data_IF_528697762018
#
_entry.id   IF_528697762018
#
_cell.length_a   1.000
_cell.length_b   1.000
_cell.length_c   1.000
_cell.angle_alpha   90.00
_cell.angle_beta   90.00
_cell.angle_gamma   90.00
#
_symmetry.space_group_name_H-M   'P 1'
#
loop_
_entity.id
_entity.type
_entity.pdbx_description
1 polymer ?
#
# COMPACT_ATOMS: atom_id res chain seq x y z
N UNK A 1 23.51 18.11 -5.06
CA UNK A 1 22.53 17.19 -3.79
C UNK A 1 21.61 18.16 -3.34
N UNK A 2 22.05 19.03 -2.71
CA UNK A 2 21.52 20.24 -1.37
C UNK A 2 20.55 20.87 -2.71
N UNK A 3 20.85 21.52 -3.85
CA UNK A 3 19.97 22.62 -4.79
C UNK A 3 19.20 21.49 -4.92
N UNK A 4 18.76 20.35 -5.16
CA UNK A 4 17.26 19.72 -5.56
C UNK A 4 16.64 19.67 -4.49
N UNK A 5 17.00 19.71 -2.92
CA UNK A 5 16.22 19.76 -2.03
C UNK A 5 15.47 20.82 -1.66
N UNK A 6 16.79 22.15 -1.72
CA UNK A 6 16.31 23.47 -2.10
C UNK A 6 15.13 23.66 -2.72
N UNK A 7 15.02 23.45 -4.09
CA UNK A 7 14.28 23.55 -5.27
C UNK A 7 12.65 22.80 -4.61
N UNK A 8 12.90 21.66 -3.52
CA UNK A 8 11.86 20.42 -3.23
C UNK A 8 11.09 21.88 -2.10
N UNK A 9 12.07 22.06 -1.40
CA UNK A 9 11.36 23.12 -0.17
C UNK A 9 10.55 24.21 -0.34
N UNK A 10 11.35 25.01 -1.46
CA UNK A 10 10.15 26.01 -2.61
C UNK A 10 9.20 25.80 -2.90
N UNK A 11 9.20 24.63 -4.15
CA UNK A 11 8.09 24.07 -4.29
C UNK A 11 6.90 23.93 -3.72
N UNK A 12 7.42 23.26 -2.43
CA UNK A 12 6.81 22.47 -1.37
C UNK A 12 5.75 24.05 -1.05
N UNK A 13 6.51 25.06 -0.49
CA UNK A 13 5.78 26.27 -0.45
C UNK A 13 5.30 27.32 -1.34
N UNK A 14 5.50 26.70 -2.46
CA UNK A 14 4.81 27.90 -3.56
C UNK A 14 3.16 27.07 -3.68
N UNK A 15 3.62 25.79 -3.63
CA UNK A 15 1.80 24.82 -3.76
C UNK A 15 1.33 25.24 -2.65
N UNK A 16 1.96 25.17 -1.46
CA UNK A 16 1.17 25.37 -0.16
C UNK A 16 0.51 26.84 0.07
N UNK A 17 1.52 28.13 -0.44
CA UNK A 17 1.30 29.55 -0.75
C UNK A 17 -0.35 29.74 -1.90
N UNK A 18 -0.40 28.70 -2.82
CA UNK A 18 -1.58 28.25 -3.86
C UNK A 18 -2.90 28.40 -3.05
N UNK A 19 -2.55 27.21 -2.51
CA UNK A 19 -3.97 25.99 -1.96
C UNK A 19 -4.26 27.53 -0.77
N UNK A 20 -3.48 27.88 -0.02
CA UNK A 20 -3.84 28.57 1.01
C UNK A 20 -4.50 30.38 0.52
N UNK A 21 -4.66 30.24 -0.66
CA UNK A 21 -5.21 31.58 -1.49
C UNK A 21 -6.23 31.32 -2.12
N UNK A 22 -6.93 29.76 -2.00
CA UNK A 22 -8.14 29.33 -2.82
C UNK A 22 -9.39 29.77 -1.42
N UNK A 23 -10.50 30.39 -1.72
CA UNK A 23 -11.11 31.25 -1.26
C UNK A 23 -12.15 29.68 -0.69
N UNK A 24 -12.27 28.84 -2.44
CA UNK A 24 -13.35 28.00 -2.71
C UNK A 24 -12.45 26.76 -3.58
N UNK A 25 -13.37 26.64 -4.21
CA UNK A 25 -13.31 25.48 -6.02
C UNK A 25 -12.69 24.06 -5.54
N UNK A 26 -12.16 23.90 -6.92
CA UNK A 26 -12.30 22.11 -6.60
C UNK A 26 -11.44 21.70 -5.75
N UNK A 27 -10.07 22.01 -5.83
CA UNK A 27 -8.77 21.43 -4.69
C UNK A 27 -9.35 21.44 -2.93
N UNK A 28 -9.93 22.69 -3.37
CA UNK A 28 -10.66 22.20 -1.36
C UNK A 28 -12.05 21.51 -1.71
N UNK A 29 -13.17 21.67 -2.32
CA UNK A 29 -14.07 20.71 -1.83
C UNK A 29 -13.56 19.15 -2.62
N UNK A 30 -12.92 19.00 -2.99
CA UNK A 30 -12.06 17.35 -2.72
C UNK A 30 -11.61 17.52 -1.63
N UNK A 31 -10.33 17.90 -0.74
CA UNK A 31 -10.00 17.81 0.07
C UNK A 31 -11.21 17.45 1.68
N UNK A 32 -12.41 18.69 1.22
CA UNK A 32 -13.48 18.47 2.10
C UNK A 32 -14.24 17.19 1.90
N UNK A 33 -14.72 16.68 0.97
CA UNK A 33 -15.06 15.94 0.35
C UNK A 33 -14.50 14.04 0.87
N UNK A 34 -12.87 14.38 1.15
CA UNK A 34 -11.99 13.13 1.30
C UNK A 34 -12.02 13.29 3.33
N UNK A 35 -12.54 14.19 3.85
CA UNK A 35 -12.92 14.62 5.30
C UNK A 35 -11.50 14.92 5.90
N UNK A 36 -10.93 15.81 4.81
CA UNK A 36 -10.20 16.83 5.15
C UNK A 36 -10.09 18.29 5.68
N UNK A 37 -10.16 18.81 6.55
CA UNK A 37 -10.79 20.03 6.94
C UNK A 37 -9.54 20.79 6.31
N UNK A 38 -9.55 22.47 5.99
CA UNK A 38 -8.57 23.19 5.58
C UNK A 38 -7.76 23.72 6.37
N UNK A 39 -7.94 23.76 7.88
CA UNK A 39 -6.72 23.30 9.14
C UNK A 39 -5.71 22.73 9.05
N UNK A 40 -5.98 21.30 9.09
CA UNK A 40 -5.28 19.91 8.35
C UNK A 40 -4.20 20.15 7.15
N UNK A 41 -5.19 20.77 6.34
CA UNK A 41 -4.25 20.74 4.71
C UNK A 41 -3.17 22.03 5.21
N UNK A 42 -3.51 22.88 5.39
CA UNK A 42 -2.43 23.74 5.91
C UNK A 42 -1.28 23.99 7.19
N UNK A 43 -2.11 22.80 8.25
CA UNK A 43 -1.33 22.53 9.34
C UNK A 43 0.35 22.00 8.98
N UNK A 44 1.37 22.44 9.64
CA UNK A 44 2.57 21.41 10.05
C UNK A 44 1.80 19.53 10.80
N UNK A 45 2.38 18.57 10.52
CA UNK A 45 3.54 18.85 9.22
C UNK A 45 3.09 18.43 7.59
N UNK A 46 2.15 18.64 7.83
CA UNK A 46 1.34 18.07 6.15
C UNK A 46 1.69 19.18 5.15
N UNK A 47 1.32 20.45 5.25
CA UNK A 47 1.55 21.62 4.71
C UNK A 47 1.33 21.34 2.86
N UNK A 48 -0.18 20.47 2.46
CA UNK A 48 -0.86 20.32 1.63
C UNK A 48 -0.62 21.18 0.17
N UNK A 49 -0.51 21.27 -0.62
CA UNK A 49 -0.83 22.38 -1.66
C UNK A 49 -1.95 22.13 -3.17
N UNK A 50 -1.82 23.08 -3.98
CA UNK A 50 -2.52 23.33 -5.20
C UNK A 50 -1.01 23.66 -6.27
N UNK A 51 -1.32 22.90 -6.90
CA UNK A 51 -0.48 22.78 -8.48
C UNK A 51 -1.67 23.72 -9.65
N UNK A 52 -1.62 24.96 -9.78
CA UNK A 52 -2.85 25.48 -10.55
C UNK A 52 -2.35 24.90 -12.15
N UNK A 53 -3.27 24.78 -13.23
CA UNK A 53 -3.31 24.62 -14.21
C UNK A 53 -1.80 24.93 -15.10
N UNK A 54 -2.06 25.96 -14.73
CA UNK A 54 -0.45 26.84 -16.09
C UNK A 54 0.57 26.17 -15.89
N UNK A 55 0.78 26.39 -17.65
CA UNK A 55 2.45 25.42 -18.13
C UNK A 55 3.74 25.45 -17.55
N UNK A 56 4.10 26.21 -16.46
CA UNK A 56 5.28 26.77 -16.32
C UNK A 56 5.13 27.45 -14.69
N UNK A 57 4.22 27.54 -14.08
CA UNK A 57 3.83 28.63 -12.94
C UNK A 57 4.72 28.32 -12.14
N UNK A 58 5.11 26.86 -11.51
CA UNK A 58 6.33 26.46 -10.48
C UNK A 58 7.62 27.06 -11.41
N UNK A 59 7.48 26.54 -12.45
CA UNK A 59 9.44 26.48 -12.79
C UNK A 59 9.86 27.71 -13.18
N UNK A 60 8.98 28.76 -13.61
CA UNK A 60 9.30 30.27 -13.56
C UNK A 60 9.33 30.90 -12.35
N UNK A 61 8.46 30.30 -11.52
CA UNK A 61 9.01 30.67 -9.96
C UNK A 61 10.09 30.39 -9.91
N UNK A 62 10.56 29.00 -9.77
CA UNK A 62 12.01 28.78 -9.38
C UNK A 62 12.99 28.95 -10.30
N UNK A 63 12.63 29.76 -11.03
CA UNK A 63 13.80 30.34 -12.15
C UNK A 63 14.13 31.61 -11.63
N UNK A 64 12.82 32.78 -10.99
CA UNK A 64 13.33 33.56 -10.22
C UNK A 64 13.95 34.08 -9.42
N UNK A 65 13.98 32.91 -8.66
CA UNK A 65 15.16 32.39 -7.52
C UNK A 65 16.12 31.58 -7.50
N UNK A 66 16.49 31.54 -9.36
CA UNK A 66 17.75 31.22 -9.58
C UNK A 66 17.96 29.79 -9.71
N UNK A 67 17.36 29.33 -9.73
CA UNK A 67 17.17 27.75 -10.60
C UNK A 67 17.01 27.46 -11.61
N UNK A 68 18.15 26.93 -12.52
CA UNK A 68 18.40 26.61 -14.16
C UNK A 68 17.05 25.35 -14.25
N UNK A 69 17.07 24.97 -15.35
CA UNK A 69 16.08 24.50 -16.24
C UNK A 69 16.25 22.97 -15.99
N UNK A 70 17.91 22.76 -16.02
CA UNK A 70 18.63 21.20 -15.53
C UNK A 70 18.19 20.81 -14.26
N UNK A 71 18.38 21.59 -13.39
CA UNK A 71 17.91 21.46 -11.95
C UNK A 71 16.45 20.85 -11.89
N UNK A 72 15.83 21.96 -12.41
CA UNK A 72 14.31 21.69 -12.13
C UNK A 72 14.12 20.24 -13.04
N UNK A 73 14.67 19.91 -13.90
CA UNK A 73 14.44 18.45 -14.70
C UNK A 73 15.12 17.47 -13.79
N UNK A 74 15.76 17.29 -13.80
CA UNK A 74 16.82 16.11 -12.51
C UNK A 74 15.80 16.14 -11.37
N UNK A 75 15.35 17.25 -10.64
CA UNK A 75 14.58 17.10 -9.54
C UNK A 75 13.21 16.47 -10.03
N UNK A 76 12.94 16.01 -11.27
CA UNK A 76 11.39 15.92 -11.63
C UNK A 76 10.42 17.08 -11.23
N UNK A 77 10.58 18.25 -11.03
CA UNK A 77 9.61 19.49 -10.82
C UNK A 77 9.32 19.95 -12.21
N UNK A 78 10.08 19.66 -13.27
CA UNK A 78 9.51 19.70 -14.18
C UNK A 78 9.34 18.60 -15.33
N UNK A 79 9.26 18.95 -16.78
CA UNK A 79 9.47 17.90 -17.47
C UNK A 79 9.82 18.81 -18.94
N UNK A 80 10.63 17.90 -19.78
CA UNK A 80 11.18 18.45 -21.36
C UNK A 80 9.87 18.16 -22.03
N UNK A 81 9.49 18.70 -23.20
CA UNK A 81 7.98 18.99 -24.24
C UNK A 81 8.94 19.65 -25.01
N UNK A 82 8.89 19.43 -26.67
CA UNK A 82 8.96 20.06 -27.65
C UNK A 82 9.83 21.27 -27.46
N UNK A 83 10.93 20.86 -26.77
CA UNK A 83 11.91 22.05 -26.51
C UNK A 83 11.92 22.91 -25.37
N UNK A 84 10.60 22.79 -24.60
CA UNK A 84 10.24 23.61 -23.68
C UNK A 84 10.34 22.89 -21.98
N UNK A 85 10.33 23.19 -21.33
CA UNK A 85 10.15 22.95 -20.08
C UNK A 85 8.89 23.07 -18.96
N UNK A 86 8.15 22.46 -18.95
CA UNK A 86 7.07 22.79 -18.37
C UNK A 86 6.64 21.69 -17.06
N UNK A 87 5.92 22.39 -16.26
CA UNK A 87 5.84 21.86 -14.90
C UNK A 87 4.96 20.21 -14.75
N UNK A 88 5.81 19.40 -13.96
CA UNK A 88 5.65 18.19 -14.12
C UNK A 88 3.98 18.01 -13.38
N UNK A 89 3.59 19.33 -12.85
CA UNK A 89 2.02 18.99 -12.30
C UNK A 89 1.97 20.25 -12.47
N UNK A 90 0.28 19.90 -12.73
CA UNK A 90 -1.02 20.82 -13.12
C UNK A 90 -2.06 20.37 -13.09
N UNK A 91 -2.95 21.36 -12.44
CA UNK A 91 -4.64 21.19 -11.67
C UNK A 91 -4.41 20.00 -10.92
N UNK A 92 -3.82 20.45 -9.94
CA UNK A 92 -3.58 18.66 -8.78
C UNK A 92 -3.66 19.05 -7.86
N UNK A 93 -4.44 18.74 -6.29
CA UNK A 93 -3.80 19.00 -5.14
C UNK A 93 -2.28 17.68 -4.76
N UNK A 94 -1.93 18.87 -4.49
CA UNK A 94 -0.21 18.32 -4.11
C UNK A 94 -0.28 17.78 -2.33
N UNK A 95 0.37 16.92 -2.33
CA UNK A 95 0.76 16.02 -0.79
C UNK A 95 2.27 16.00 -1.34
N UNK A 96 2.90 16.66 -0.58
CA UNK A 96 4.42 16.69 -0.25
C UNK A 96 5.01 15.06 0.42
N UNK A 97 5.86 14.89 -0.38
CA UNK A 97 6.65 13.26 0.46
C UNK A 97 7.81 13.82 1.02
N UNK A 98 7.71 13.08 2.10
CA UNK A 98 9.07 13.67 3.26
C UNK A 98 9.95 12.46 3.33
N UNK A 99 11.35 12.00 3.90
CA UNK A 99 12.22 11.71 4.05
C UNK A 99 11.78 11.96 5.42
N UNK A 100 12.65 10.83 6.27
CA UNK A 100 12.70 10.43 8.28
C UNK A 100 13.37 11.83 8.54
N UNK A 101 13.85 12.72 7.96
CA UNK A 101 14.15 14.46 8.47
C UNK A 101 13.12 15.35 8.13
N UNK A 102 12.37 15.33 7.42
CA UNK A 102 11.07 15.96 7.22
C UNK A 102 11.09 16.59 5.71
N UNK A 103 12.43 15.99 4.66
CA UNK A 103 13.11 17.41 3.95
C UNK A 103 12.13 16.54 2.98
N UNK A 104 11.50 17.54 1.83
CA UNK A 104 10.47 17.24 0.79
C UNK A 104 11.37 16.67 -0.03
N UNK A 105 11.07 15.26 -0.72
CA UNK A 105 12.32 14.76 -1.56
C UNK A 105 11.05 14.42 -3.06
N UNK A 106 10.11 14.72 -3.29
CA UNK A 106 9.12 14.17 -4.14
C UNK A 106 7.76 14.87 -3.44
N UNK A 107 6.46 14.52 -4.56
CA UNK A 107 5.58 14.98 -4.54
C UNK A 107 4.11 14.16 -4.58
N UNK A 108 3.22 13.83 -4.67
CA UNK A 108 2.08 13.03 -5.02
C UNK A 108 1.16 14.19 -5.80
N UNK A 109 0.24 13.94 -6.85
CA UNK A 109 -0.73 15.17 -7.22
C UNK A 109 -1.68 14.66 -7.66
N UNK A 110 -3.27 14.51 -6.85
CA UNK A 110 -4.38 14.24 -7.53
C UNK A 110 -4.82 15.11 -8.23
N UNK A 111 -5.18 14.46 -9.38
CA UNK A 111 -6.27 15.20 -10.47
C UNK A 111 -7.36 16.00 -9.70
N UNK A 112 -7.72 17.25 -10.53
CA UNK A 112 -8.79 17.95 -10.28
C UNK A 112 -10.07 17.85 -11.56
N UNK A 113 -9.18 17.41 -13.05
CA UNK A 113 -10.07 18.00 -13.92
C UNK A 113 -11.11 16.61 -14.07
N UNK A 114 -11.19 15.75 -13.87
CA UNK A 114 -12.23 14.66 -13.90
C UNK A 114 -11.92 13.71 -15.12
N UNK A 115 -10.97 14.24 -16.30
CA UNK A 115 -10.54 13.29 -17.71
C UNK A 115 -10.35 12.11 -17.25
N UNK A 116 -10.99 11.05 -17.60
CA UNK A 116 -10.55 9.34 -17.40
C UNK A 116 -8.74 8.97 -18.28
N UNK A 117 -8.69 9.97 -19.09
CA UNK A 117 -7.12 9.31 -19.92
C UNK A 117 -6.17 10.20 -18.40
N UNK A 118 -6.34 11.20 -17.85
CA UNK A 118 -5.52 11.65 -17.07
C UNK A 118 -5.17 10.59 -15.62
N UNK A 119 -4.31 10.09 -15.21
CA UNK A 119 -4.20 9.85 -13.68
C UNK A 119 -4.46 10.43 -12.93
N UNK A 120 -5.44 9.68 -12.36
CA UNK A 120 -5.83 10.42 -10.85
C UNK A 120 -5.12 10.81 -9.76
N UNK A 121 -4.21 9.51 -9.85
CA UNK A 121 -2.94 10.59 -9.24
C UNK A 121 -1.81 10.33 -9.87
N UNK A 122 -0.82 11.23 -10.20
CA UNK A 122 0.74 11.68 -10.55
C UNK A 122 1.28 11.32 -9.07
N UNK A 123 2.88 10.28 -9.67
CA UNK A 123 3.63 10.71 -8.35
C UNK A 123 4.63 11.28 -9.45
N UNK A 124 5.79 11.79 -8.45
CA UNK A 124 7.06 12.71 -9.50
C UNK A 124 8.14 10.98 -9.24
N UNK A 125 8.46 11.26 -10.67
CA UNK A 125 9.90 10.62 -11.64
C UNK A 125 10.77 9.77 -10.47
N UNK A 126 11.63 9.06 -10.73
CA UNK A 126 12.94 8.59 -9.92
C UNK A 126 13.57 9.63 -9.95
N UNK A 127 14.16 10.48 -9.08
CA UNK A 127 15.48 11.45 -9.19
C UNK A 127 17.00 10.76 -8.22
N UNK A 128 17.64 11.92 -7.90
CA UNK A 128 18.66 10.89 -7.57
C UNK A 128 18.45 11.41 -6.16
N UNK A 129 17.23 11.95 -5.49
CA UNK A 129 17.16 12.08 -4.26
C UNK A 129 15.48 11.36 -4.24
N UNK A 130 15.06 10.53 -4.80
CA UNK A 130 13.67 10.16 -4.83
C UNK A 130 13.65 8.83 -5.13
N UNK A 131 13.28 7.67 -4.92
CA UNK A 131 12.52 6.70 -5.45
C UNK A 131 11.36 6.40 -4.42
N UNK A 132 10.13 5.23 -5.51
CA UNK A 132 8.55 5.66 -5.43
C UNK A 132 8.77 4.14 -4.15
N UNK A 133 10.22 3.32 -4.39
CA UNK A 133 9.88 2.13 -3.59
C UNK A 133 10.74 2.15 -2.04
N UNK A 134 11.67 3.29 -2.10
CA UNK A 134 12.01 3.75 -0.60
C UNK A 134 11.26 5.11 0.06
N UNK A 135 10.33 5.36 -0.44
CA UNK A 135 9.78 6.16 0.57
C UNK A 135 8.64 5.76 0.96
N UNK A 136 7.69 6.56 1.82
CA UNK A 136 6.43 6.29 2.10
C UNK A 136 5.81 7.76 2.73
N UNK A 137 4.62 8.05 1.88
CA UNK A 137 4.00 9.17 2.30
C UNK A 137 3.31 9.22 3.61
N UNK A 138 3.02 10.50 4.02
CA UNK A 138 3.27 10.65 5.69
C UNK A 138 3.71 10.06 6.93
N UNK A 139 5.20 9.43 5.97
CA UNK A 139 6.14 8.57 7.41
C UNK A 139 6.44 9.80 8.25
N UNK A 140 7.51 10.97 8.05
CA UNK A 140 7.06 11.73 9.30
C UNK A 140 6.33 12.78 10.03
N UNK A 141 5.28 12.92 9.23
CA UNK A 141 3.78 12.98 9.31
C UNK A 141 3.66 12.53 10.56
N UNK A 142 3.30 11.41 10.77
CA UNK A 142 2.66 10.23 11.94
C UNK A 142 3.61 9.93 12.71
N UNK A 143 5.16 9.90 11.98
CA UNK A 143 5.82 9.93 13.69
C UNK A 143 6.61 11.22 14.48
N UNK A 144 6.05 12.43 13.81
CA UNK A 144 6.66 13.89 14.39
C UNK A 144 6.56 13.77 16.20
N UNK A 145 5.52 13.45 16.33
CA UNK A 145 5.09 13.43 17.93
C UNK A 145 6.28 12.67 18.67
N UNK A 146 6.91 11.77 18.12
CA UNK A 146 8.00 11.06 18.73
C UNK A 146 7.53 9.91 19.84
N UNK A 147 6.34 9.16 19.83
CA UNK A 147 5.75 8.70 20.18
C UNK A 147 5.51 6.78 19.99
N UNK A 148 5.62 6.36 20.60
CA UNK A 148 5.08 4.73 19.69
C UNK A 148 3.23 4.89 19.41
N UNK A 149 3.52 4.28 18.11
CA UNK A 149 1.68 4.40 17.76
C UNK A 149 1.37 3.12 18.07
N UNK A 150 -0.25 3.03 18.46
CA UNK A 150 -1.01 1.97 18.86
C UNK A 150 -0.73 0.38 17.86
N UNK A 151 -0.59 1.45 16.40
CA UNK A 151 -0.48 0.66 14.99
C UNK A 151 -0.01 1.38 14.23
N UNK A 152 0.70 0.77 12.83
CA UNK A 152 0.77 1.48 11.79
C UNK A 152 -0.27 1.17 10.91
N UNK A 153 -1.17 2.10 10.43
CA UNK A 153 -2.04 1.88 8.91
C UNK A 153 -1.72 1.99 8.01
N UNK A 154 -0.99 0.96 7.03
CA UNK A 154 -0.89 0.97 5.69
C UNK A 154 -2.17 1.25 4.98
N UNK A 155 -1.95 2.59 4.04
CA UNK A 155 -3.11 2.65 3.02
C UNK A 155 -2.52 2.79 1.86
N UNK A 156 -3.42 3.35 0.83
CA UNK A 156 -3.39 2.79 -0.67
C UNK A 156 -2.46 4.68 -1.09
N UNK A 157 -3.80 5.72 -0.82
CA UNK A 157 -3.48 6.76 -1.18
C UNK A 157 -3.39 7.70 0.06
N UNK A 158 -2.67 8.68 -0.50
CA UNK A 158 -2.46 9.67 0.31
C UNK A 158 -3.53 10.58 0.99
N UNK A 159 -4.02 10.86 0.40
CA UNK A 159 -5.52 11.50 0.87
C UNK A 159 -6.12 10.22 2.13
N UNK A 160 -5.84 9.25 1.88
CA UNK A 160 -6.04 7.81 2.93
C UNK A 160 -5.37 8.52 4.23
N UNK A 161 -4.04 8.69 4.10
CA UNK A 161 -3.55 8.66 5.35
C UNK A 161 -3.48 9.94 6.06
N UNK A 162 -3.60 11.10 4.97
CA UNK A 162 -4.23 12.20 5.75
C UNK A 162 -5.45 12.07 6.66
N UNK A 163 -6.72 11.74 6.13
CA UNK A 163 -7.70 11.64 6.96
C UNK A 163 -7.50 11.01 7.65
N UNK A 164 -7.02 9.59 8.21
CA UNK A 164 -7.09 8.80 9.10
C UNK A 164 -5.92 9.63 10.29
N UNK A 165 -5.11 10.80 9.52
CA UNK A 165 -4.93 11.63 10.84
C UNK A 165 -5.63 12.28 12.09
N UNK A 166 -6.73 12.14 11.64
CA UNK A 166 -8.01 12.63 12.21
C UNK A 166 -8.56 12.14 13.89
N UNK A 167 -8.11 10.62 13.39
CA UNK A 167 -8.63 10.01 14.75
C UNK A 167 -7.74 10.47 15.94
N UNK A 168 -8.98 10.24 16.43
CA UNK A 168 -8.71 10.41 18.23
C UNK A 168 -7.81 9.05 18.73
N UNK A 169 -6.91 9.64 19.63
CA UNK A 169 -6.00 8.29 20.18
C UNK A 169 -6.98 7.24 20.76
N UNK A 170 -6.77 6.27 20.43
CA UNK A 170 -7.92 5.06 20.85
C UNK A 170 -7.22 4.14 22.46
N UNK A 171 -7.91 3.16 23.02
CA UNK A 171 -7.17 2.76 24.14
C UNK A 171 -5.39 2.15 23.95
N UNK A 172 -5.53 1.41 23.07
CA UNK A 172 -4.15 1.42 22.13
C UNK A 172 -3.02 2.35 21.92
N UNK A 173 -3.21 3.50 21.89
CA UNK A 173 -2.97 4.50 21.50
C UNK A 173 -3.18 4.68 19.94
N UNK A 174 -2.56 6.03 19.34
CA UNK A 174 -2.92 6.57 18.05
C UNK A 174 -2.34 5.33 16.79
N UNK A 175 -3.36 5.98 15.86
CA UNK A 175 -3.08 4.61 14.51
C UNK A 175 -2.14 6.22 14.03
N UNK A 176 -1.08 5.49 13.08
CA UNK A 176 0.19 5.84 12.70
C UNK A 176 -0.24 5.79 11.21
N UNK A 177 -0.70 6.17 10.24
CA UNK A 177 -1.10 6.33 8.59
C UNK A 177 -0.27 6.41 7.79
N UNK A 178 0.52 5.67 7.00
CA UNK A 178 1.39 5.61 6.05
C UNK A 178 0.47 5.61 4.55
N UNK A 179 1.34 5.97 3.39
CA UNK A 179 0.57 5.45 2.37
C UNK A 179 1.93 5.18 1.40
N UNK A 180 1.63 4.18 0.27
CA UNK A 180 2.31 3.85 -0.84
C UNK A 180 2.18 4.88 -1.81
N UNK A 181 3.54 4.90 -2.44
CA UNK A 181 3.19 6.10 -3.42
C UNK A 181 2.87 5.67 -4.61
N UNK A 182 1.56 5.19 -5.21
CA UNK A 182 1.42 4.74 -6.39
C UNK A 182 1.94 2.99 -7.02
N UNK A 183 2.12 3.03 -6.03
CA UNK A 183 2.56 1.07 -6.04
C UNK A 183 2.19 0.30 -5.26
N UNK A 184 2.19 -1.20 -5.14
CA UNK A 184 2.14 -1.99 -4.37
C UNK A 184 3.58 -1.42 -2.95
N UNK A 185 3.70 -1.88 -1.82
CA UNK A 185 4.46 -2.04 -0.97
C UNK A 185 5.20 -2.74 -1.46
N UNK A 186 6.87 -2.23 -0.92
CA UNK A 186 8.26 -2.54 -1.61
C UNK A 186 9.02 -3.16 -0.29
N UNK A 187 10.02 -3.72 -0.68
CA UNK A 187 10.63 -4.16 0.03
C UNK A 187 11.28 -3.01 1.04
N UNK A 188 11.91 -1.85 0.56
CA UNK A 188 12.46 -0.54 0.84
C UNK A 188 11.57 -0.02 1.55
N UNK A 189 10.36 0.36 1.22
CA UNK A 189 9.07 0.47 2.33
C UNK A 189 9.21 0.30 3.66
N UNK A 190 8.87 -1.64 4.03
CA UNK A 190 9.37 -2.49 4.55
C UNK A 190 10.47 -1.89 5.62
N UNK A 191 11.66 -1.68 4.86
CA UNK A 191 13.14 -1.60 5.96
C UNK A 191 12.53 -0.11 6.48
N UNK A 192 12.43 0.32 5.79
CA UNK A 192 12.13 2.16 6.34
C UNK A 192 11.00 2.10 7.48
N UNK A 193 9.89 1.05 7.13
CA UNK A 193 8.90 0.98 8.60
C UNK A 193 9.58 0.19 9.80
N UNK A 194 10.80 -0.87 9.62
CA UNK A 194 11.56 -1.55 10.37
C UNK A 194 12.21 -0.29 11.15
N UNK A 195 12.98 0.45 10.73
CA UNK A 195 14.14 1.19 11.28
C UNK A 195 13.23 2.41 11.67
N UNK A 196 12.34 2.48 11.58
CA UNK A 196 11.39 3.97 12.47
C UNK A 196 10.67 3.46 13.16
N UNK A 197 9.86 2.22 13.58
CA UNK A 197 8.64 2.01 14.66
C UNK A 197 9.59 0.62 15.14
N UNK A 198 8.94 1.15 16.91
CA UNK A 198 9.26 0.28 17.41
C UNK A 198 9.18 -1.24 17.71
N UNK A 199 9.94 -2.06 18.10
CA UNK A 199 9.56 -3.70 17.73
C UNK A 199 8.57 -3.98 18.59
N UNK A 200 7.85 -4.79 18.00
CA UNK A 200 6.22 -5.38 18.55
C UNK A 200 5.64 -4.21 18.15
N UNK A 201 5.24 -3.16 17.61
CA UNK A 201 3.87 -2.42 16.92
C UNK A 201 3.49 -2.87 15.79
N UNK A 202 2.27 -3.23 16.51
CA UNK A 202 1.61 -3.54 15.16
C UNK A 202 1.42 -3.06 13.86
N UNK A 203 0.94 -3.47 12.54
CA UNK A 203 1.06 -3.34 11.43
C UNK A 203 -0.40 -3.38 11.07
N UNK A 204 -0.93 -2.55 10.48
CA UNK A 204 -2.34 -3.06 9.81
C UNK A 204 -2.31 -2.38 8.38
N UNK A 205 -2.50 -3.25 7.53
CA UNK A 205 -2.91 -3.21 5.81
C UNK A 205 -4.95 -3.36 5.66
N UNK A 206 -4.76 -1.65 5.01
CA UNK A 206 -5.70 -1.25 5.01
C UNK A 206 -5.92 -0.80 3.60
N UNK A 207 -6.22 -1.46 2.21
CA UNK A 207 -5.93 -1.81 0.86
C UNK A 207 -7.63 -1.98 0.14
N UNK A 208 -7.78 -0.97 -0.56
CA UNK A 208 -8.81 -1.00 -1.70
C UNK A 208 -9.74 -2.34 -1.86
N UNK A 209 -10.58 -2.46 -1.52
CA UNK A 209 -11.49 -4.05 -1.26
C UNK A 209 -11.88 -3.91 -2.99
N UNK A 210 -10.89 -3.92 -4.02
CA UNK A 210 -10.90 -4.79 -5.24
C UNK A 210 -9.74 -5.64 -5.32
N UNK A 211 -9.80 -6.05 -6.11
CA UNK A 211 -8.69 -7.21 -6.81
C UNK A 211 -7.29 -6.24 -6.97
N UNK A 212 -7.01 -5.50 -7.18
CA UNK A 212 -5.90 -5.04 -7.05
C UNK A 212 -4.94 -4.90 -5.42
N UNK A 213 -6.19 -4.08 -5.10
CA UNK A 213 -5.79 -4.09 -3.38
C UNK A 213 -5.62 -5.66 -2.65
N UNK A 214 -6.31 -6.81 -2.87
CA UNK A 214 -6.41 -7.96 -2.84
C UNK A 214 -4.81 -8.67 -3.16
N UNK A 215 -4.29 -8.83 -4.14
CA UNK A 215 -2.99 -9.04 -4.66
C UNK A 215 -1.93 -7.93 -4.04
N UNK A 216 -2.28 -6.54 -3.13
CA UNK A 216 -1.55 -5.91 -2.83
C UNK A 216 -1.05 -6.31 -1.30
N UNK A 217 -2.31 -6.48 -0.64
CA UNK A 217 -2.51 -7.31 0.48
C UNK A 217 -1.71 -8.71 0.82
N UNK A 218 -2.12 -9.52 -0.14
CA UNK A 218 -0.60 -10.72 -0.28
C UNK A 218 0.72 -10.68 -0.35
N UNK A 219 0.91 -9.69 -1.71
CA UNK A 219 2.13 -9.01 -1.25
C UNK A 219 2.85 -8.45 0.17
N UNK A 220 2.13 -7.72 0.48
CA UNK A 220 2.51 -7.28 2.14
C UNK A 220 2.70 -8.09 2.87
N UNK A 221 1.40 -9.41 2.90
CA UNK A 221 1.77 -10.24 4.18
C UNK A 221 3.30 -10.65 3.75
N UNK A 222 3.65 -11.37 2.19
CA UNK A 222 4.85 -11.64 2.57
C UNK A 222 6.36 -10.99 2.76
N UNK A 223 6.09 -9.66 2.49
CA UNK A 223 7.10 -8.78 2.64
C UNK A 223 7.22 -8.19 4.26
N UNK A 224 6.04 -8.49 4.78
CA UNK A 224 6.25 -8.45 6.57
C UNK A 224 6.65 -9.59 7.19
N UNK A 225 6.68 -10.78 6.68
CA UNK A 225 6.81 -11.35 7.28
C UNK A 225 8.21 -11.91 8.43
N UNK A 226 9.16 -11.01 8.77
CA UNK A 226 10.32 -10.36 9.59
C UNK A 226 9.43 -9.53 10.12
N UNK A 227 8.41 -9.07 10.09
CA UNK A 227 7.85 -7.93 11.39
C UNK A 227 7.67 -8.15 12.54
N UNK A 228 8.31 -7.76 13.85
CA UNK A 228 8.17 -8.51 14.97
C UNK A 228 7.07 -8.14 15.89
N UNK A 229 5.65 -7.43 15.53
CA UNK A 229 4.57 -7.36 15.63
C UNK A 229 3.32 -7.90 14.87
N UNK A 230 2.18 -7.63 15.69
CA UNK A 230 1.15 -8.54 15.15
C UNK A 230 0.78 -7.43 13.38
N UNK A 231 0.69 -8.68 12.36
CA UNK A 231 0.47 -8.19 11.01
C UNK A 231 -1.23 -8.44 10.65
N UNK A 232 -1.99 -7.61 10.80
CA UNK A 232 -3.32 -6.96 10.78
C UNK A 232 -3.89 -6.78 9.32
N UNK A 233 -5.31 -6.85 9.36
CA UNK A 233 -5.43 -6.03 8.20
C UNK A 233 -7.32 -5.43 8.38
N UNK A 234 -7.68 -4.48 7.92
CA UNK A 234 -8.65 -3.89 7.79
C UNK A 234 -9.51 -3.86 6.23
N UNK A 235 -10.55 -4.98 6.18
CA UNK A 235 -11.33 -4.52 5.52
C UNK A 235 -12.42 -4.15 4.90
N UNK A 236 -12.41 -2.83 4.56
CA UNK A 236 -13.37 -1.93 4.30
C UNK A 236 -14.90 -2.76 3.22
N UNK A 237 -15.68 -2.07 3.56
CA UNK A 237 -16.63 -2.49 2.62
C UNK A 237 -16.44 -1.92 1.67
N UNK A 238 -17.49 -3.08 0.53
CA UNK A 238 -17.00 -2.33 -1.19
C UNK A 238 -17.14 -0.92 -1.60
N UNK A 239 -16.53 -0.10 -2.13
CA UNK A 239 -16.26 1.27 -2.61
C UNK A 239 -15.98 1.96 -1.99
N UNK A 240 -15.78 1.41 -0.26
CA UNK A 240 -15.16 2.46 0.70
C UNK A 240 -13.30 2.71 0.45
N UNK A 241 -13.16 3.58 0.40
CA UNK A 241 -11.80 3.18 1.12
C UNK A 241 -11.80 4.32 2.31
N UNK A 242 -10.59 4.63 3.11
CA UNK A 242 -10.09 5.11 4.46
C UNK A 242 -10.55 6.40 4.76
N UNK A 243 -10.25 7.20 3.39
CA UNK A 243 -10.65 8.79 3.79
C UNK A 243 -12.15 8.70 3.56
N UNK A 244 -13.01 8.03 2.52
CA UNK A 244 -14.07 7.95 2.22
C UNK A 244 -15.01 7.64 3.39
N UNK A 245 -14.64 6.77 4.66
CA UNK A 245 -14.59 6.28 5.99
C UNK A 245 -14.97 7.63 6.48
N UNK A 246 -13.46 8.34 6.68
CA UNK A 246 -13.21 9.42 7.46
C UNK A 246 -14.37 10.26 7.61
N UNK A 247 -14.60 10.73 6.02
CA UNK A 247 -15.48 11.77 5.21
C UNK A 247 -16.87 11.91 5.75
N UNK A 248 -17.79 9.99 5.93
CA UNK A 248 -18.76 10.00 5.61
C UNK A 248 -19.35 9.64 7.65
N UNK A 249 -18.13 8.70 8.11
CA UNK A 249 -18.59 8.29 9.73
C UNK A 249 -18.02 9.35 10.81
N UNK A 250 -17.19 10.34 10.01
CA UNK A 250 -16.56 11.33 11.14
C UNK A 250 -15.49 10.65 11.85
N UNK A 251 -14.63 11.32 12.34
CA UNK A 251 -12.67 10.52 13.29
C UNK A 251 -13.36 9.63 13.84
N UNK A 252 -14.89 9.52 14.92
CA UNK A 252 -14.93 8.43 16.13
C UNK A 252 -15.54 7.93 15.30
N UNK A 253 -16.51 7.29 14.83
CA UNK A 253 -17.45 6.45 14.34
C UNK A 253 -16.22 5.99 13.00
N UNK A 254 -15.11 6.09 12.62
CA UNK A 254 -13.99 5.87 11.76
C UNK A 254 -12.93 5.38 12.79
N UNK A 255 -12.92 5.35 13.37
CA UNK A 255 -12.12 4.96 14.34
C UNK A 255 -12.15 3.72 15.15
N UNK A 256 -13.49 3.64 15.64
CA UNK A 256 -14.34 2.38 15.91
C UNK A 256 -14.85 1.68 14.69
N UNK A 257 -14.88 1.84 13.78
CA UNK A 257 -15.16 1.16 12.44
C UNK A 257 -13.70 0.07 12.45
N UNK A 258 -12.70 1.17 11.97
CA UNK A 258 -11.27 0.74 12.06
C UNK A 258 -10.36 -0.24 12.83
N UNK A 259 -11.24 -0.18 14.16
CA UNK A 259 -10.66 -1.09 15.78
C UNK A 259 -11.69 -2.31 15.32
N UNK A 260 -13.14 -2.20 15.47
CA UNK A 260 -13.87 -3.32 15.90
C UNK A 260 -13.50 -4.52 14.25
N UNK A 261 -13.28 -3.46 12.82
CA UNK A 261 -13.21 -4.49 11.78
C UNK A 261 -11.66 -5.55 11.66
N UNK A 262 -10.77 -4.55 13.02
CA UNK A 262 -9.34 -5.33 12.62
C UNK A 262 -8.91 -6.98 12.76
N UNK A 263 -8.63 -7.51 12.19
CA UNK A 263 -7.98 -9.08 12.24
C UNK A 263 -7.18 -9.23 11.67
N UNK A 264 -6.30 -10.50 11.96
CA UNK A 264 -5.19 -10.93 11.25
C UNK A 264 -5.18 -10.91 9.65
N UNK A 265 -4.29 -10.15 9.20
CA UNK A 265 -4.00 -10.34 7.80
C UNK A 265 -4.17 -11.50 6.81
N UNK A 266 -3.45 -12.71 7.77
CA UNK A 266 -3.72 -13.93 7.40
C UNK A 266 -4.81 -14.94 7.21
N UNK A 267 -5.72 -14.28 8.53
CA UNK A 267 -7.19 -14.82 8.24
C UNK A 267 -8.13 -13.98 7.15
N UNK A 268 -7.89 -13.40 6.94
CA UNK A 268 -8.49 -12.09 5.83
C UNK A 268 -7.77 -12.00 4.32
N UNK A 269 -6.52 -12.82 4.14
CA UNK A 269 -6.18 -13.49 2.95
C UNK A 269 -6.79 -15.45 2.66
N UNK A 270 -6.74 -15.97 4.14
CA UNK A 270 -7.52 -16.84 3.73
C UNK A 270 -8.94 -16.70 3.48
N UNK A 271 -9.63 -15.82 4.19
CA UNK A 271 -10.97 -15.37 3.79
C UNK A 271 -11.04 -14.97 2.36
N UNK A 272 -10.47 -14.19 1.99
CA UNK A 272 -10.18 -13.60 0.72
C UNK A 272 -10.18 -15.17 -0.65
N UNK A 273 -9.49 -16.46 -0.19
CA UNK A 273 -9.57 -17.15 -1.10
C UNK A 273 -10.93 -18.40 -1.08
N UNK A 274 -11.36 -18.16 -0.30
CA UNK A 274 -12.71 -18.70 -0.08
C UNK A 274 -13.55 -18.29 -0.87
N UNK A 275 -14.00 -16.41 -0.52
CA UNK A 275 -14.71 -15.83 -1.54
C UNK A 275 -14.76 -16.62 -2.59
N UNK A 276 -16.20 -16.28 -3.81
CA UNK A 276 -16.41 -16.32 -4.64
C UNK A 276 -16.31 -17.88 -5.22
N UNK A 277 -16.47 -18.91 -4.21
CA UNK A 277 -16.03 -20.67 -4.42
C UNK A 277 -17.61 -21.51 -4.06
N UNK A 278 -18.06 -21.82 -5.56
CA UNK A 278 -19.05 -22.79 -4.75
C UNK A 278 -18.89 -24.42 -3.55
N UNK A 279 -18.91 -23.50 -2.09
CA UNK A 279 -18.86 -24.06 -0.89
C UNK A 279 -19.14 -25.11 -1.15
N UNK A 280 -20.90 -25.41 -1.81
CA UNK A 280 -21.37 -26.62 -1.80
C UNK A 280 -21.29 -27.71 -2.75
N UNK A 281 -20.47 -27.32 -3.21
CA UNK A 281 -19.76 -28.22 -4.33
C UNK A 281 -18.04 -28.95 -3.53
N UNK A 282 -18.21 -30.48 -3.59
CA UNK A 282 -16.80 -31.33 -3.09
C UNK A 282 -15.72 -30.24 -4.11
N UNK A 283 -15.92 -30.46 -5.00
CA UNK A 283 -14.25 -29.87 -6.39
C UNK A 283 -14.32 -27.77 -5.60
N UNK A 284 -15.59 -27.17 -5.69
CA UNK A 284 -15.33 -26.18 -4.66
C UNK A 284 -14.55 -25.82 -3.28
N UNK A 285 -15.10 -27.18 -2.32
CA UNK A 285 -14.46 -27.03 -1.00
C UNK A 285 -13.07 -27.79 -0.92
N UNK A 286 -12.40 -28.51 -1.99
CA UNK A 286 -11.11 -29.57 -2.48
C UNK A 286 -10.21 -27.85 -2.93
N UNK A 287 -10.61 -27.34 -3.83
CA UNK A 287 -10.37 -25.99 -4.40
C UNK A 287 -9.37 -24.52 -3.76
N UNK A 288 -11.03 -24.52 -2.70
CA UNK A 288 -10.86 -23.65 -1.49
C UNK A 288 -9.77 -24.42 -0.26
N UNK A 289 -9.64 -25.02 0.08
CA UNK A 289 -9.17 -26.20 1.13
C UNK A 289 -7.10 -25.77 0.25
N UNK A 290 -7.03 -26.42 -1.09
CA UNK A 290 -5.90 -26.06 -1.60
C UNK A 290 -4.81 -24.85 -1.81
N UNK A 291 -6.15 -23.88 -2.02
CA UNK A 291 -6.00 -22.28 -1.98
C UNK A 291 -5.48 -21.64 -0.89
N UNK A 292 -6.13 -22.19 0.36
CA UNK A 292 -6.24 -21.61 1.89
C UNK A 292 -4.35 -22.04 2.28
N UNK A 293 -4.86 -23.82 2.69
CA UNK A 293 -3.40 -24.50 2.98
C UNK A 293 -2.19 -24.33 2.48
N UNK A 294 -2.32 -23.74 0.97
CA UNK A 294 -0.70 -22.87 -0.15
C UNK A 294 -0.01 -21.70 0.67
N UNK A 295 -1.25 -21.10 1.28
CA UNK A 295 -0.91 -19.55 1.64
C UNK A 295 -0.72 -20.02 3.26
N UNK A 296 -1.30 -21.02 4.15
CA UNK A 296 -0.83 -21.11 5.91
C UNK A 296 0.52 -21.83 5.70
N UNK A 297 0.87 -22.88 4.66
CA UNK A 297 2.41 -23.04 4.72
C UNK A 297 3.64 -22.09 4.63
N UNK A 298 3.12 -21.00 3.75
CA UNK A 298 3.99 -20.07 4.08
C UNK A 298 3.80 -19.35 5.22
N UNK A 299 3.06 -19.53 5.80
CA UNK A 299 2.51 -18.30 7.40
C UNK A 299 3.53 -19.63 8.23
N UNK A 300 3.57 -20.88 8.47
CA UNK A 300 4.54 -21.68 9.11
C UNK A 300 5.48 -21.39 10.14
N UNK A 301 6.54 -20.27 9.25
CA UNK A 301 7.37 -19.74 9.69
C UNK A 301 7.52 -18.64 10.78
N UNK A 302 6.37 -18.32 10.83
CA UNK A 302 5.88 -16.94 11.53
C UNK A 302 4.94 -17.14 12.58
N UNK A 303 3.81 -17.41 11.98
CA UNK A 303 2.59 -17.37 12.75
C UNK A 303 1.61 -18.81 12.86
N UNK A 304 2.86 -19.69 13.42
CA UNK A 304 2.68 -20.82 14.19
C UNK A 304 1.38 -21.07 15.56
N UNK A 305 1.57 -19.98 16.08
CA UNK A 305 0.53 -19.55 17.22
C UNK A 305 -1.02 -19.54 16.90
N UNK A 306 -0.79 -18.72 15.35
CA UNK A 306 -2.57 -18.44 14.96
C UNK A 306 -2.77 -19.77 14.01
N UNK A 307 -1.63 -20.51 13.14
CA UNK A 307 -2.58 -21.66 12.84
C UNK A 307 -3.25 -22.90 13.23
N UNK A 308 -3.48 -23.05 14.51
CA UNK A 308 -4.35 -24.04 14.97
C UNK A 308 -5.63 -23.51 15.07
N UNK A 309 -6.18 -22.27 15.20
CA UNK A 309 -7.15 -21.90 15.24
C UNK A 309 -7.77 -21.40 13.62
N UNK A 310 -6.76 -20.82 12.95
CA UNK A 310 -7.11 -20.49 11.90
C UNK A 310 -7.66 -22.06 10.93
N UNK A 311 -6.59 -23.21 11.23
CA UNK A 311 -7.14 -24.67 10.53
C UNK A 311 -8.71 -24.94 11.07
N UNK A 312 -8.69 -24.53 12.49
CA UNK A 312 -9.99 -25.41 12.93
C UNK A 312 -11.16 -24.66 12.04
N UNK A 313 -10.78 -23.16 12.17
CA UNK A 313 -12.03 -22.40 11.34
C UNK A 313 -12.03 -22.49 9.83
N UNK A 314 -10.99 -23.20 8.96
CA UNK A 314 -11.58 -23.73 7.88
C UNK A 314 -12.00 -25.15 7.98
N UNK A 315 -11.63 -26.15 9.15
CA UNK A 315 -12.35 -27.30 8.95
C UNK A 315 -13.56 -27.12 8.60
N UNK A 316 -14.01 -26.32 9.95
CA UNK A 316 -15.75 -26.12 9.96
C UNK A 316 -16.21 -25.63 8.64
N UNK A 317 -15.39 -24.33 8.35
CA UNK A 317 -16.18 -23.78 7.15
C UNK A 317 -15.95 -24.00 6.12
N UNK A 318 -15.39 -25.48 5.62
CA UNK A 318 -15.42 -26.63 4.58
C UNK A 318 -15.81 -27.85 4.75
N UNK A 319 -16.35 -28.10 5.92
CA UNK A 319 -16.92 -29.49 6.49
C UNK A 319 -16.05 -30.40 6.06
N UNK A 320 -14.36 -30.45 6.68
CA UNK A 320 -13.32 -31.63 6.34
C UNK A 320 -12.69 -31.75 7.91
N UNK A 321 -12.04 -32.83 7.85
CA UNK A 321 -11.87 -32.97 9.43
C UNK A 321 -10.40 -32.46 9.60
N UNK A 322 -10.37 -32.27 10.87
CA UNK A 322 -9.00 -31.71 11.40
C UNK A 322 -7.34 -32.27 10.71
N UNK A 323 -7.79 -33.35 10.71
CA UNK A 323 -6.44 -33.50 10.24
C UNK A 323 -6.43 -33.60 8.49
N UNK A 324 -7.25 -33.76 7.56
CA UNK A 324 -7.40 -33.65 6.31
C UNK A 324 -6.86 -31.76 6.11
N UNK A 325 -7.33 -30.98 7.35
CA UNK A 325 -6.81 -29.66 6.81
C UNK A 325 -5.68 -29.27 7.49
N UNK A 326 -5.01 -30.03 8.22
CA UNK A 326 -3.28 -30.13 8.79
C UNK A 326 -2.55 -30.51 7.44
N UNK A 327 -3.00 -31.70 7.17
CA UNK A 327 -2.28 -32.36 6.01
C UNK A 327 -2.25 -31.06 4.76
N UNK A 328 -2.91 -30.35 4.52
CA UNK A 328 -2.64 -29.17 3.49
C UNK A 328 -2.12 -28.31 4.05
N UNK A 329 -1.81 -28.07 5.22
CA UNK A 329 -0.98 -27.00 5.89
C UNK A 329 0.39 -27.56 6.06
N UNK A 330 0.67 -28.30 6.28
CA UNK A 330 1.97 -29.44 6.73
C UNK A 330 2.77 -30.16 5.76
N UNK A 331 1.50 -31.13 5.40
CA UNK A 331 2.38 -32.34 4.43
C UNK A 331 1.54 -32.20 2.74
N UNK A 332 2.47 -31.53 2.08
CA UNK A 332 2.51 -31.05 0.82
C UNK A 332 4.30 -30.75 -0.15
N UNK A 333 4.55 -31.74 -0.07
CA UNK A 333 5.81 -31.93 -1.78
C UNK A 333 5.95 -33.41 -1.75
N UNK A 334 5.85 -34.55 -0.98
CA UNK A 334 6.15 -35.15 -1.34
C UNK A 334 5.21 -35.89 -3.17
N UNK A 335 4.31 -35.63 -2.89
CA UNK A 335 3.57 -36.03 -3.95
C UNK A 335 3.98 -35.58 -5.64
N UNK A 336 4.41 -33.95 -5.57
CA UNK A 336 4.46 -34.01 -6.90
C UNK A 336 6.32 -34.34 -7.20
N UNK A 337 7.11 -34.72 -6.42
CA UNK A 337 8.04 -34.96 -6.50
C UNK A 337 8.28 -36.82 -6.71
N UNK A 338 6.93 -37.71 -6.24
CA UNK A 338 7.47 -38.94 -6.72
C UNK A 338 6.63 -39.26 -7.92
N UNK A 339 5.85 -38.18 -8.41
CA UNK A 339 5.39 -38.24 -9.75
C UNK A 339 6.33 -38.08 -10.92
N UNK A 340 7.10 -37.25 -10.88
CA UNK A 340 8.31 -37.65 -11.57
C UNK A 340 9.20 -38.42 -11.73
N UNK A 341 9.51 -39.32 -10.17
CA UNK A 341 10.15 -40.57 -10.19
C UNK A 341 9.92 -42.12 -10.38
N UNK A 342 8.86 -41.98 -10.40
CA UNK A 342 7.92 -43.71 -10.69
C UNK A 342 7.32 -44.02 -11.66
N UNK A 343 8.17 -43.28 -12.96
CA UNK A 343 8.40 -43.54 -14.41
C UNK A 343 9.16 -44.61 -14.89
N UNK A 344 9.58 -45.47 -14.15
CA UNK A 344 10.26 -46.19 -14.57
C UNK A 344 10.13 -48.13 -14.53
N UNK A 345 10.86 -48.45 -16.00
CA UNK A 345 10.80 -50.17 -15.93
C UNK A 345 9.94 -51.08 -16.03
N UNK A 346 9.58 -51.47 -17.16
CA UNK A 346 8.71 -52.90 -17.90
C UNK A 346 8.97 -53.34 -18.85
N UNK A 347 10.11 -54.34 -18.61
CA UNK A 347 10.77 -55.49 -19.85
C UNK A 347 9.62 -55.68 -20.88
N UNK A 348 10.16 -55.82 -22.05
CA UNK A 348 9.60 -56.83 -22.93
C UNK A 348 11.47 -58.00 -23.29
N UNK A 349 11.29 -58.94 -23.62
CA UNK A 349 11.97 -60.05 -23.72
C UNK A 349 11.05 -60.17 -25.26
N UNK A 350 11.00 -60.51 -25.98
CA UNK A 350 12.48 -60.94 -27.52
C UNK A 350 12.14 -62.14 -28.15
N UNK A 351 11.98 -61.80 -29.35
CA UNK A 351 12.01 -63.12 -30.42
C UNK A 351 13.01 -62.74 -31.38
N UNK A 352 14.01 -63.46 -31.76
CA UNK A 352 14.91 -63.22 -32.80
C UNK A 352 14.74 -63.61 -34.30
N UNK A 353 15.52 -63.19 -35.22
CA UNK A 353 16.43 -64.68 -36.38
C UNK A 353 16.65 -63.46 -37.29
N UNK A 354 18.34 -64.17 -37.34
CA UNK A 354 18.59 -64.38 -38.79
C UNK A 354 18.97 -62.85 -39.64
N UNK A 355 20.10 -62.41 -40.05
CA UNK A 355 21.18 -63.47 -41.00
C UNK A 355 21.92 -62.34 -42.10
N UNK A 356 22.64 -62.12 -42.37
CA UNK A 356 23.56 -61.69 -43.67
C UNK A 356 23.16 -60.62 -44.69
N UNK A 357 23.69 -59.82 -44.97
CA UNK A 357 25.01 -59.68 -45.50
C UNK A 357 25.31 -58.08 -45.56
#
# INVERSE_FOLDING_TARGET
MDRLLEAHQRAAAYYAGQLARLPGGPAVDYLRSRGIPRALARARPWRLGYAPPARTGLSDHLRRLGFTADELLTAGLAIASQGRTLDAFRDRVMFPVRDRAGRVRAFVGRDLSGNPRVPRYRNSATTPIYTKSNHLYALAEAFEARRPPGAVVIVEGPADAVALARLPPGPDGRLAAVSTCGTALATGQVALLTATVVPGTPVVVCFDPDDAGRRAADRAYQLLRDWTGPVDAVVLPPGTDPAALVARSGPRGADRMLRESRTSLLAALVDARLAGRRLDEVEGRVTALRAAGALLRRAVARDTPLLPGIAHSLSVRLGFDGTTVLEAVYLTDQIAERGVRGGGGGRRRGVGRTSRA
#
